data_IF_978313627063
#
_entry.id   IF_978313627063
#
_cell.length_a   1.000
_cell.length_b   1.000
_cell.length_c   1.000
_cell.angle_alpha   90.00
_cell.angle_beta   90.00
_cell.angle_gamma   90.00
#
_symmetry.space_group_name_H-M   'P 1'
#
loop_
_entity.id
_entity.type
_entity.pdbx_description
1 polymer ?
#
# COMPACT_ATOMS: atom_id res chain seq x y z
N UNK A 1 34.70 53.70 -14.86
CA UNK A 1 35.41 52.72 -14.81
C UNK A 1 34.94 51.61 -13.18
N UNK A 2 34.53 52.44 -12.08
CA UNK A 2 34.24 52.09 -10.77
C UNK A 2 33.06 50.97 -10.40
N UNK A 3 31.85 51.33 -11.98
CA UNK A 3 30.85 50.58 -11.46
C UNK A 3 30.72 48.98 -11.94
N UNK A 4 31.86 48.86 -13.28
CA UNK A 4 31.76 47.38 -13.59
C UNK A 4 32.26 46.47 -13.05
N UNK A 5 33.27 46.83 -11.70
CA UNK A 5 34.16 46.16 -10.68
C UNK A 5 33.06 45.70 -9.45
N UNK A 6 32.34 46.25 -9.15
CA UNK A 6 31.22 46.30 -8.57
C UNK A 6 30.35 45.01 -8.74
N UNK A 7 29.72 44.71 -9.94
CA UNK A 7 28.94 43.91 -10.69
C UNK A 7 29.89 43.18 -10.56
N UNK A 8 31.12 43.02 -10.97
CA UNK A 8 32.13 41.37 -10.95
C UNK A 8 32.26 40.62 -10.01
N UNK A 9 32.28 41.59 -8.97
CA UNK A 9 32.75 41.27 -7.39
C UNK A 9 31.28 40.47 -7.07
N UNK A 10 29.75 41.17 -7.12
CA UNK A 10 28.80 40.83 -6.84
C UNK A 10 28.26 39.38 -7.39
N UNK A 11 28.83 38.98 -8.60
CA UNK A 11 28.12 37.74 -9.05
C UNK A 11 29.84 36.51 -8.54
N UNK A 12 30.94 37.29 -8.18
CA UNK A 12 31.16 36.13 -7.72
C UNK A 12 31.27 36.08 -6.39
N UNK A 13 30.55 36.59 -5.53
CA UNK A 13 29.80 36.08 -4.13
C UNK A 13 29.04 35.12 -3.90
N UNK A 14 27.90 36.02 -5.21
CA UNK A 14 26.81 34.97 -5.25
C UNK A 14 26.85 33.71 -6.03
N UNK A 15 27.77 33.30 -6.66
CA UNK A 15 28.54 32.10 -7.19
C UNK A 15 28.99 31.40 -6.18
N UNK A 16 30.05 31.73 -5.64
CA UNK A 16 30.53 31.46 -4.11
C UNK A 16 29.63 30.99 -2.80
N UNK A 17 28.64 31.77 -2.85
CA UNK A 17 27.54 31.29 -1.91
C UNK A 17 26.70 30.45 -2.20
N UNK A 18 26.07 30.29 -3.97
CA UNK A 18 25.48 28.86 -4.34
C UNK A 18 26.11 27.65 -4.47
N UNK A 19 27.39 27.78 -4.73
CA UNK A 19 28.63 26.94 -4.39
C UNK A 19 28.54 25.83 -3.33
N UNK A 20 28.81 27.03 -2.16
CA UNK A 20 28.79 26.79 -0.91
C UNK A 20 27.47 25.65 -0.51
N UNK A 21 26.01 26.49 -0.40
CA UNK A 21 24.65 25.63 -0.16
C UNK A 21 24.79 24.22 -1.01
N UNK A 22 25.20 24.49 -2.70
CA UNK A 22 24.74 23.19 -2.55
C UNK A 22 26.20 22.36 -1.99
N UNK A 23 27.35 22.47 -1.35
CA UNK A 23 28.40 21.73 -1.31
C UNK A 23 27.30 21.31 0.38
N UNK A 24 27.27 21.75 1.11
CA UNK A 24 26.45 21.70 2.13
C UNK A 24 24.93 20.71 2.10
N UNK A 25 24.23 20.93 1.02
CA UNK A 25 22.90 19.98 0.65
C UNK A 25 23.92 18.63 0.05
N UNK A 26 24.62 18.43 -0.52
CA UNK A 26 25.21 17.16 -0.74
C UNK A 26 26.30 16.42 0.44
N UNK A 27 26.77 17.07 1.23
CA UNK A 27 26.87 16.67 2.30
C UNK A 27 25.79 16.22 3.56
N UNK A 28 24.90 17.12 3.47
CA UNK A 28 23.53 16.53 4.70
C UNK A 28 23.08 15.39 3.83
N UNK A 29 23.00 15.08 2.18
CA UNK A 29 22.19 14.30 1.87
C UNK A 29 23.20 12.97 1.96
N UNK A 30 24.27 13.04 1.72
CA UNK A 30 25.92 12.06 2.11
C UNK A 30 25.57 11.48 3.52
N UNK A 31 25.52 12.72 4.76
CA UNK A 31 25.15 12.21 5.81
C UNK A 31 24.01 11.49 6.25
N UNK A 32 23.44 11.59 5.91
CA UNK A 32 21.72 11.17 5.77
C UNK A 32 21.95 9.94 5.64
N UNK A 33 21.92 9.62 4.49
CA UNK A 33 21.96 8.35 3.49
C UNK A 33 22.77 7.36 4.22
N UNK A 34 24.07 7.88 5.02
CA UNK A 34 25.20 6.93 5.41
C UNK A 34 24.79 6.86 7.24
N UNK A 35 24.16 7.27 7.87
CA UNK A 35 23.02 7.49 8.77
C UNK A 35 22.10 6.70 8.50
N UNK A 36 21.07 6.64 7.70
CA UNK A 36 19.88 5.84 7.72
C UNK A 36 20.15 4.29 7.08
N UNK A 37 21.46 4.02 6.50
CA UNK A 37 21.93 2.95 6.27
C UNK A 37 22.64 2.55 7.58
N UNK A 38 23.32 2.85 8.18
CA UNK A 38 23.90 2.64 9.42
C UNK A 38 22.64 1.73 10.31
N UNK A 39 21.86 2.85 10.80
CA UNK A 39 20.59 2.35 11.21
C UNK A 39 19.90 1.04 10.91
N UNK A 40 19.30 1.13 9.82
CA UNK A 40 18.85 -0.43 8.82
C UNK A 40 19.45 -1.32 8.89
N UNK A 41 20.73 -1.41 9.01
CA UNK A 41 21.63 -2.40 9.23
C UNK A 41 21.79 -3.00 10.57
N UNK A 42 21.64 -2.65 11.86
CA UNK A 42 21.03 -2.82 12.87
C UNK A 42 20.15 -3.26 13.29
N UNK A 43 18.61 -3.17 12.33
CA UNK A 43 17.54 -3.52 12.28
C UNK A 43 17.24 -5.10 12.54
N UNK A 44 16.39 -5.49 13.11
CA UNK A 44 16.22 -6.68 13.32
C UNK A 44 15.33 -7.70 11.70
N UNK A 45 15.82 -8.09 11.12
CA UNK A 45 15.68 -9.11 9.88
C UNK A 45 14.64 -10.26 10.23
N UNK A 46 14.56 -10.68 11.24
CA UNK A 46 13.80 -11.37 11.71
C UNK A 46 12.25 -11.33 11.19
N UNK A 47 11.71 -12.29 10.02
CA UNK A 47 10.34 -12.55 9.25
C UNK A 47 9.13 -12.69 10.83
N UNK A 48 8.78 -11.61 10.38
CA UNK A 48 7.19 -11.75 11.12
C UNK A 48 6.01 -12.11 9.74
N UNK A 49 5.02 -13.10 10.31
CA UNK A 49 4.13 -13.77 9.34
C UNK A 49 3.29 -12.32 9.71
N UNK A 50 2.11 -11.87 9.21
CA UNK A 50 0.88 -11.53 9.06
C UNK A 50 -0.47 -12.17 9.66
N UNK A 51 -0.96 -12.33 10.61
CA UNK A 51 -2.03 -13.30 11.00
C UNK A 51 -3.20 -12.33 12.08
N UNK A 52 -4.18 -12.87 11.71
CA UNK A 52 -5.57 -12.59 12.27
C UNK A 52 -6.34 -13.47 12.87
N UNK A 53 -6.90 -13.19 14.16
CA UNK A 53 -8.00 -14.10 15.16
C UNK A 53 -9.07 -13.28 15.34
N UNK A 54 -10.09 -13.58 14.58
CA UNK A 54 -11.27 -13.01 14.44
C UNK A 54 -11.81 -13.06 16.07
N UNK A 55 -12.82 -12.01 15.94
CA UNK A 55 -13.73 -11.82 17.10
C UNK A 55 -15.21 -12.34 16.18
N UNK A 56 -15.83 -12.41 17.60
CA UNK A 56 -17.30 -12.29 17.38
C UNK A 56 -18.13 -11.19 17.27
N UNK A 57 -19.62 -10.82 16.70
CA UNK A 57 -20.26 -9.60 17.24
C UNK A 57 -19.72 -8.20 16.40
N UNK A 58 -18.82 -8.38 15.42
CA UNK A 58 -18.46 -7.37 14.53
C UNK A 58 -17.38 -6.17 15.69
N UNK A 59 -16.66 -6.98 16.86
CA UNK A 59 -15.33 -6.67 17.14
C UNK A 59 -14.37 -6.97 16.66
N UNK A 60 -13.24 -5.60 16.75
CA UNK A 60 -11.70 -5.55 15.38
C UNK A 60 -11.28 -7.04 16.02
N UNK A 61 -11.01 -7.68 15.19
CA UNK A 61 -10.08 -8.74 15.63
C UNK A 61 -8.36 -8.70 16.29
N UNK A 62 -8.26 -9.81 17.12
CA UNK A 62 -6.81 -9.60 17.32
C UNK A 62 -5.49 -9.69 16.37
N UNK A 63 -4.89 -8.62 15.71
CA UNK A 63 -3.91 -9.00 15.14
C UNK A 63 -2.65 -8.84 15.67
N UNK A 64 -1.90 -9.48 16.94
CA UNK A 64 -1.10 -9.38 18.02
C UNK A 64 -0.60 -8.15 18.01
N UNK A 65 -0.51 -7.99 19.06
CA UNK A 65 -0.50 -6.42 19.65
C UNK A 65 1.56 -6.13 19.59
N UNK A 66 2.13 -7.62 19.67
CA UNK A 66 3.53 -7.24 19.07
C UNK A 66 3.75 -6.78 17.43
N UNK A 67 3.05 -7.60 16.73
CA UNK A 67 3.00 -7.51 15.34
C UNK A 67 2.44 -6.01 14.95
N UNK A 68 1.51 -5.78 15.34
CA UNK A 68 1.08 -4.18 15.20
C UNK A 68 1.82 -3.10 16.12
N UNK A 69 2.75 -3.38 16.91
CA UNK A 69 3.66 -2.47 17.23
C UNK A 69 4.59 -1.43 16.62
N UNK A 70 5.26 -2.95 15.95
CA UNK A 70 6.24 -2.74 15.18
C UNK A 70 5.88 -2.46 13.51
N UNK A 71 4.58 -2.49 13.64
CA UNK A 71 3.74 -2.03 12.23
C UNK A 71 4.05 -0.86 12.23
N UNK A 72 3.18 -0.57 12.91
CA UNK A 72 2.82 0.85 13.71
C UNK A 72 4.25 1.95 13.68
N UNK A 73 5.27 1.25 14.21
CA UNK A 73 6.53 2.56 14.43
C UNK A 73 6.85 2.49 13.39
N UNK A 74 6.70 2.21 12.32
CA UNK A 74 7.07 2.91 10.94
C UNK A 74 6.13 3.09 9.99
N UNK A 75 4.63 3.69 10.54
CA UNK A 75 4.05 4.11 9.96
C UNK A 75 3.31 3.01 9.00
N UNK A 76 3.19 1.95 9.41
CA UNK A 76 2.32 0.61 8.66
C UNK A 76 0.84 0.82 9.25
N UNK A 77 -0.24 0.37 8.66
CA UNK A 77 -1.61 0.34 9.22
C UNK A 77 -1.90 -1.45 8.88
N UNK A 78 -3.05 -1.28 9.96
CA UNK A 78 -4.22 -2.64 9.70
C UNK A 78 -5.35 -2.37 10.40
N UNK A 79 -5.35 -1.70 10.76
CA UNK A 79 -6.45 -1.60 11.61
C UNK A 79 -7.22 -0.07 11.91
N UNK A 80 -7.93 0.21 11.56
CA UNK A 80 -8.74 2.04 11.71
C UNK A 80 -9.17 2.20 13.06
N UNK A 81 -10.01 2.99 13.01
CA UNK A 81 -10.47 3.38 14.48
C UNK A 81 -11.88 2.93 14.66
N UNK A 82 -11.68 2.24 16.17
CA UNK A 82 -12.85 1.27 16.63
C UNK A 82 -13.73 2.04 16.81
N UNK A 83 -14.15 3.09 16.82
CA UNK A 83 -15.51 4.11 16.97
C UNK A 83 -16.11 4.43 15.57
N UNK A 84 -15.28 3.93 14.47
CA UNK A 84 -16.06 4.14 12.94
C UNK A 84 -16.60 2.88 12.33
N UNK A 85 -17.84 2.68 11.76
CA UNK A 85 -17.76 2.22 10.77
C UNK A 85 -17.41 2.71 9.42
N UNK A 86 -16.27 2.29 9.05
CA UNK A 86 -15.43 2.41 8.24
C UNK A 86 -14.96 0.87 7.54
N UNK A 87 -14.59 0.97 6.31
CA UNK A 87 -14.47 -0.09 5.95
C UNK A 87 -13.36 0.49 4.90
N UNK A 88 -12.11 0.00 4.70
CA UNK A 88 -11.19 0.47 3.67
C UNK A 88 -11.08 -0.98 2.51
N UNK A 89 -11.64 -1.19 1.42
CA UNK A 89 -11.85 -1.89 0.67
C UNK A 89 -10.37 -2.25 -0.20
N UNK A 90 -9.82 -3.32 0.16
CA UNK A 90 -8.73 -3.74 -0.88
C UNK A 90 -8.02 -4.89 -1.51
N UNK A 91 -7.68 -4.57 -2.86
CA UNK A 91 -7.20 -5.89 -3.68
C UNK A 91 -6.00 -5.89 -3.70
N UNK A 92 -5.65 -7.43 -3.81
CA UNK A 92 -4.42 -7.68 -4.48
C UNK A 92 -4.26 -8.36 -5.76
N UNK A 93 -3.50 -7.90 -6.86
CA UNK A 93 -3.79 -7.99 -8.21
C UNK A 93 -2.43 -8.26 -8.48
N UNK A 94 -2.05 -9.71 -8.70
CA UNK A 94 -1.38 -10.31 -9.45
C UNK A 94 -0.95 -10.89 -10.79
N UNK A 95 -2.37 -10.95 -11.13
CA UNK A 95 -2.80 -11.14 -12.62
C UNK A 95 -4.18 -11.19 -12.66
N UNK A 96 -4.26 -10.89 -14.18
CA UNK A 96 -6.17 -10.66 -14.41
C UNK A 96 -6.56 -12.02 -15.04
N UNK A 97 -7.92 -12.20 -13.91
CA UNK A 97 -8.82 -13.42 -14.40
C UNK A 97 -9.86 -13.20 -14.89
N UNK A 98 -10.01 -12.41 -15.29
CA UNK A 98 -10.86 -11.65 -16.16
C UNK A 98 -12.29 -11.31 -15.61
N UNK A 99 -12.04 -10.43 -14.44
CA UNK A 99 -13.24 -10.05 -13.33
C UNK A 99 -12.81 -8.18 -13.04
N UNK A 100 -11.84 -8.02 -13.00
CA UNK A 100 -11.15 -6.52 -12.80
C UNK A 100 -12.41 -5.50 -13.01
N UNK A 101 -12.33 -5.62 -14.50
CA UNK A 101 -13.42 -4.99 -14.95
C UNK A 101 -15.06 -4.96 -14.68
N UNK A 102 -15.17 -6.01 -13.96
CA UNK A 102 -16.43 -6.18 -13.57
C UNK A 102 -16.53 -5.54 -11.85
N UNK A 103 -15.45 -5.78 -11.43
CA UNK A 103 -14.98 -5.61 -10.05
C UNK A 103 -14.87 -3.69 -9.81
N UNK A 104 -14.64 -3.24 -11.26
CA UNK A 104 -14.43 -1.48 -11.25
C UNK A 104 -16.27 -1.01 -11.72
N UNK A 105 -16.58 -1.77 -12.66
CA UNK A 105 -18.27 -1.86 -12.71
C UNK A 105 -18.55 -1.45 -11.37
N UNK A 106 -18.78 -2.93 -10.39
CA UNK A 106 -19.64 -2.58 -9.50
C UNK A 106 -19.07 -1.53 -8.59
N UNK A 107 -17.99 -1.26 -8.20
CA UNK A 107 -17.45 0.07 -7.57
C UNK A 107 -18.00 1.14 -7.38
N UNK A 108 -18.48 1.55 -9.05
CA UNK A 108 -18.46 2.76 -9.61
C UNK A 108 -19.91 3.37 -9.47
N UNK A 109 -20.78 1.84 -9.64
CA UNK A 109 -22.62 1.64 -9.33
C UNK A 109 -22.80 2.16 -8.08
N UNK A 110 -21.72 1.81 -6.87
CA UNK A 110 -21.68 1.68 -5.40
C UNK A 110 -21.37 2.98 -4.77
N UNK A 111 -20.67 4.18 -5.93
CA UNK A 111 -19.91 5.00 -5.25
C UNK A 111 -18.98 4.59 -4.27
N UNK A 112 -18.40 3.24 -4.49
CA UNK A 112 -17.10 3.05 -3.39
C UNK A 112 -15.10 3.18 -4.24
N UNK A 113 -15.09 3.85 -2.92
CA UNK A 113 -13.16 3.67 -4.08
C UNK A 113 -12.80 2.57 -3.02
N UNK A 114 -11.46 1.80 -3.98
CA UNK A 114 -10.71 0.57 -3.11
C UNK A 114 -9.28 1.26 -3.52
N UNK A 115 -8.45 0.25 -3.15
CA UNK A 115 -7.19 -0.16 -3.08
C UNK A 115 -6.90 -0.91 -4.00
N UNK A 116 -6.10 -0.84 -4.95
CA UNK A 116 -5.55 -2.19 -5.74
C UNK A 116 -4.06 -2.11 -5.62
N UNK A 117 -3.60 -3.27 -5.19
CA UNK A 117 -1.84 -3.47 -4.99
C UNK A 117 -1.61 -3.93 -5.89
N UNK A 118 -1.03 -3.95 -6.87
CA UNK A 118 -0.78 -4.58 -7.87
C UNK A 118 0.60 -4.92 -8.50
N UNK A 119 1.26 -6.33 -9.17
CA UNK A 119 2.35 -6.31 -9.49
C UNK A 119 2.72 -6.07 -10.86
N UNK A 120 4.00 -5.62 -11.58
CA UNK A 120 4.32 -5.01 -12.76
C UNK A 120 3.98 -6.22 -14.23
N UNK A 121 3.62 -7.47 -13.76
CA UNK A 121 3.20 -8.16 -14.72
C UNK A 121 1.40 -7.43 -14.93
N UNK A 122 0.80 -7.44 -13.82
CA UNK A 122 -0.46 -6.70 -13.74
C UNK A 122 -0.58 -5.93 -14.63
N UNK A 123 0.18 -4.76 -14.42
CA UNK A 123 0.47 -3.21 -15.33
C UNK A 123 0.57 -3.61 -16.69
N UNK A 124 1.28 -4.36 -17.09
CA UNK A 124 2.17 -4.65 -18.29
C UNK A 124 1.05 -4.97 -19.19
N UNK A 125 0.22 -6.68 -18.83
CA UNK A 125 -0.93 -7.26 -19.09
C UNK A 125 -1.85 -6.31 -19.20
N UNK A 126 -2.57 -5.25 -18.47
CA UNK A 126 -3.47 -4.69 -18.23
C UNK A 126 -3.76 -3.24 -17.82
N UNK A 127 -2.98 -2.53 -18.63
CA UNK A 127 -2.86 -1.39 -18.74
C UNK A 127 -3.76 -0.21 -18.52
N UNK A 128 -4.63 -0.73 -19.73
CA UNK A 128 -6.39 0.42 -19.61
C UNK A 128 -6.76 -0.10 -18.08
N UNK A 129 -6.80 -1.22 -17.63
CA UNK A 129 -7.73 -1.47 -15.97
C UNK A 129 -6.59 -0.85 -15.04
N UNK A 130 -5.51 -0.52 -15.05
CA UNK A 130 -4.68 0.34 -14.12
C UNK A 130 -5.14 1.87 -14.19
N UNK A 131 -5.00 2.17 -15.92
CA UNK A 131 -5.65 3.60 -16.32
C UNK A 131 -6.71 4.03 -15.88
N UNK A 132 -7.67 2.85 -15.81
CA UNK A 132 -9.03 2.86 -15.68
C UNK A 132 -9.71 3.52 -14.10
N UNK A 133 -8.41 2.35 -13.17
CA UNK A 133 -8.27 2.01 -11.31
C UNK A 133 -8.09 3.76 -11.13
N UNK A 134 -7.18 4.40 -11.57
CA UNK A 134 -6.53 6.13 -11.27
C UNK A 134 -7.48 6.75 -12.10
N UNK A 135 -8.26 7.10 -13.10
CA UNK A 135 -9.38 7.74 -13.44
C UNK A 135 -10.36 7.66 -12.79
N UNK A 136 -11.08 6.59 -12.55
CA UNK A 136 -11.81 6.23 -11.36
C UNK A 136 -11.36 6.64 -10.24
N UNK A 137 -10.27 7.21 -9.97
CA UNK A 137 -9.98 7.50 -8.60
C UNK A 137 -9.85 6.33 -7.61
N UNK A 138 -9.76 5.68 -7.50
CA UNK A 138 -9.21 4.29 -6.94
C UNK A 138 -7.85 4.51 -6.60
N UNK A 139 -7.04 3.82 -5.72
CA UNK A 139 -5.76 4.14 -5.05
C UNK A 139 -4.93 3.03 -6.15
N UNK A 140 -3.89 3.21 -6.29
CA UNK A 140 -2.67 2.26 -7.19
C UNK A 140 -1.61 2.12 -6.12
N UNK A 141 -1.54 0.82 -5.27
CA UNK A 141 -0.68 0.53 -4.74
C UNK A 141 0.23 -0.85 -4.95
N UNK A 142 1.45 -0.43 -4.38
CA UNK A 142 2.46 -1.26 -4.79
C UNK A 142 2.42 -2.95 -3.92
N UNK A 143 2.76 -3.92 -4.94
CA UNK A 143 2.74 -5.04 -4.61
C UNK A 143 3.89 -5.95 -4.73
N UNK A 144 5.14 -5.30 -4.92
CA UNK A 144 6.86 -5.65 -5.03
C UNK A 144 6.84 -5.75 -6.91
N UNK A 145 7.76 -6.18 -6.72
CA UNK A 145 8.16 -6.71 -8.64
C UNK A 145 8.00 -7.95 -8.56
N UNK A 146 8.57 -8.73 -8.07
CA UNK A 146 8.68 -10.24 -7.97
C UNK A 146 7.85 -11.13 -6.94
N UNK A 147 7.25 -9.91 -6.22
CA UNK A 147 6.68 -11.01 -5.09
C UNK A 147 7.14 -12.13 -4.09
N UNK A 148 8.21 -11.56 -3.62
CA UNK A 148 9.23 -12.05 -2.87
C UNK A 148 8.98 -12.09 -1.39
N UNK A 149 9.28 -12.66 -0.29
CA UNK A 149 9.36 -12.81 1.14
C UNK A 149 10.27 -11.29 1.25
N UNK A 150 9.85 -10.31 1.94
CA UNK A 150 10.36 -9.01 2.44
C UNK A 150 11.36 -9.44 3.02
N UNK A 151 11.46 -9.78 4.31
CA UNK A 151 12.31 -10.30 4.85
C UNK A 151 13.61 -11.17 4.19
N UNK A 152 13.54 -11.85 3.30
CA UNK A 152 14.58 -12.64 2.71
C UNK A 152 15.39 -12.02 1.73
N UNK A 153 15.53 -10.21 1.86
CA UNK A 153 16.00 -9.18 0.92
C UNK A 153 16.71 -8.89 1.66
N UNK A 154 18.24 -8.55 0.82
CA UNK A 154 19.00 -7.54 1.21
C UNK A 154 18.18 -6.13 1.47
N UNK A 155 18.89 -5.05 2.10
CA UNK A 155 18.00 -3.57 2.04
C UNK A 155 18.01 -3.31 0.46
N UNK A 156 18.71 -3.04 -0.41
CA UNK A 156 19.16 -2.82 -1.79
C UNK A 156 18.28 -3.77 -2.84
N UNK A 157 18.15 -4.60 -2.51
CA UNK A 157 16.58 -5.60 -3.17
C UNK A 157 15.36 -4.90 -2.80
N UNK A 158 15.18 -4.74 -1.41
CA UNK A 158 14.21 -4.09 -1.09
C UNK A 158 14.05 -2.97 -2.01
N UNK A 159 14.68 -1.82 -2.00
CA UNK A 159 14.45 -0.67 -2.46
C UNK A 159 14.52 -1.28 -4.17
N UNK A 160 14.41 -2.59 -4.66
CA UNK A 160 14.95 -2.20 -6.16
C UNK A 160 13.22 -3.04 -6.13
N UNK A 161 12.74 -3.90 -5.38
CA UNK A 161 11.43 -4.13 -5.19
C UNK A 161 10.20 -3.36 -5.37
N UNK A 162 10.69 -1.92 -4.83
CA UNK A 162 9.34 -1.07 -4.14
C UNK A 162 9.70 -0.14 -5.16
N UNK A 163 11.17 0.31 -5.97
CA UNK A 163 11.42 1.56 -6.81
C UNK A 163 10.46 1.32 -8.00
N UNK A 164 11.17 0.08 -8.56
CA UNK A 164 11.20 -0.41 -10.19
C UNK A 164 9.40 -0.69 -10.64
N UNK A 165 8.62 -0.67 -9.45
CA UNK A 165 7.34 -0.85 -10.02
C UNK A 165 6.65 0.46 -9.71
N UNK A 166 7.30 1.71 -8.82
CA UNK A 166 6.65 2.54 -8.68
C UNK A 166 7.19 4.23 -10.09
N UNK A 167 9.03 3.22 -10.15
CA UNK A 167 9.15 3.82 -11.53
C UNK A 167 7.98 3.72 -12.77
N UNK A 168 7.49 2.27 -13.51
CA UNK A 168 6.84 2.06 -14.22
C UNK A 168 5.35 2.63 -13.84
N UNK A 169 4.75 2.93 -12.68
CA UNK A 169 3.65 3.37 -12.86
C UNK A 169 3.78 4.95 -13.11
N UNK A 170 4.59 5.18 -12.84
CA UNK A 170 5.19 7.20 -12.78
C UNK A 170 5.13 7.37 -14.28
N UNK A 171 6.23 6.35 -14.99
CA UNK A 171 6.14 6.82 -16.44
C UNK A 171 5.21 6.46 -17.52
N UNK A 172 4.49 5.43 -16.65
CA UNK A 172 3.43 5.48 -17.67
C UNK A 172 2.07 6.42 -17.68
N UNK A 173 1.96 6.53 -16.09
CA UNK A 173 0.92 7.02 -15.80
C UNK A 173 1.05 8.33 -14.99
N UNK A 174 2.05 9.05 -14.99
CA UNK A 174 2.05 10.86 -13.86
C UNK A 174 1.34 10.05 -12.57
N UNK A 175 1.63 8.72 -11.75
CA UNK A 175 0.76 8.68 -10.54
C UNK A 175 1.95 8.35 -9.75
N UNK A 176 1.58 8.77 -8.41
CA UNK A 176 2.47 8.49 -7.22
C UNK A 176 1.90 7.28 -6.59
N UNK A 177 2.40 5.99 -6.02
CA UNK A 177 1.67 5.26 -5.09
C UNK A 177 2.76 5.79 -3.84
N UNK A 178 1.80 5.86 -3.08
CA UNK A 178 1.91 6.37 -1.84
C UNK A 178 1.93 4.87 -0.84
N UNK A 179 1.18 3.21 -1.20
CA UNK A 179 0.76 2.81 -0.21
C UNK A 179 1.49 1.06 -0.79
N UNK A 180 2.58 0.53 0.10
CA UNK A 180 2.19 -0.75 -0.10
C UNK A 180 2.05 -1.81 0.64
N UNK A 181 1.90 -3.02 -0.11
CA UNK A 181 1.62 -4.24 0.62
C UNK A 181 2.76 -5.70 0.72
N UNK A 182 3.25 -6.17 1.40
CA UNK A 182 3.92 -6.81 1.31
C UNK A 182 3.70 -8.19 1.11
N UNK A 183 4.30 -8.92 0.03
CA UNK A 183 3.64 -10.21 -0.28
C UNK A 183 3.91 -10.95 0.59
N UNK A 184 2.66 -11.82 0.37
CA UNK A 184 2.60 -13.21 2.06
C UNK A 184 1.97 -12.72 3.39
N UNK A 185 1.77 -11.19 3.71
CA UNK A 185 1.95 -10.83 4.36
C UNK A 185 3.11 -10.78 5.47
N UNK A 186 4.17 -11.02 4.54
CA UNK A 186 5.40 -10.90 5.73
C UNK A 186 6.69 -9.72 5.54
N UNK A 187 6.78 -9.56 6.63
CA UNK A 187 7.60 -8.14 6.90
C UNK A 187 8.52 -8.30 8.13
N UNK A 188 9.62 -7.36 8.14
CA UNK A 188 10.33 -7.60 9.32
C UNK A 188 10.79 -6.00 10.05
N UNK A 189 10.74 -5.74 11.25
CA UNK A 189 11.38 -4.54 11.36
C UNK A 189 12.12 -3.36 10.04
N UNK A 190 13.71 -4.44 9.56
CA UNK A 190 14.25 -3.84 8.78
C UNK A 190 13.35 -3.41 7.22
N UNK A 191 12.56 -4.28 6.94
CA UNK A 191 11.91 -4.15 5.62
C UNK A 191 10.52 -2.97 5.91
N UNK A 192 10.08 -2.82 6.59
CA UNK A 192 9.26 -1.72 7.44
C UNK A 192 10.07 -0.46 7.24
N UNK A 193 11.22 -0.28 7.49
CA UNK A 193 12.21 0.80 8.18
C UNK A 193 12.45 1.14 6.50
N UNK A 194 12.75 0.28 5.80
CA UNK A 194 13.45 0.93 4.30
C UNK A 194 11.87 0.95 3.57
N UNK A 195 11.21 0.92 3.41
CA UNK A 195 9.85 0.62 3.17
C UNK A 195 9.50 2.38 3.82
N UNK A 196 9.27 2.71 4.99
CA UNK A 196 8.83 4.00 5.49
C UNK A 196 9.88 5.24 4.73
N UNK A 197 11.66 4.75 5.07
CA UNK A 197 12.60 5.32 4.28
C UNK A 197 12.13 6.17 2.99
N UNK A 198 11.35 5.04 2.24
CA UNK A 198 11.23 5.10 0.60
C UNK A 198 10.00 6.06 0.56
N UNK A 199 9.35 7.00 1.98
CA UNK A 199 8.09 7.51 1.71
C UNK A 199 6.53 6.40 1.42
N UNK A 200 6.53 5.18 1.47
CA UNK A 200 5.96 4.23 1.49
C UNK A 200 4.96 4.02 2.93
N UNK A 201 3.50 4.00 2.78
CA UNK A 201 2.72 3.40 3.78
C UNK A 201 2.84 1.72 3.95
N UNK A 202 3.19 1.13 4.84
CA UNK A 202 2.71 -0.22 5.04
C UNK A 202 1.98 -0.83 5.35
N UNK A 203 0.68 -1.45 3.88
CA UNK A 203 -0.76 -2.06 4.30
C UNK A 203 -0.85 -3.06 4.66
N UNK A 204 -0.92 -3.76 5.86
CA UNK A 204 -1.55 -5.05 6.01
C UNK A 204 -3.24 -5.17 6.36
N UNK A 205 -3.95 -6.38 6.67
CA UNK A 205 -5.24 -6.04 6.69
C UNK A 205 -5.52 -6.96 7.91
N UNK A 206 -7.27 -6.35 8.57
CA UNK A 206 -7.63 -6.90 9.41
C UNK A 206 -8.86 -8.21 9.68
N UNK A 207 -9.31 -8.15 7.49
CA UNK A 207 -9.70 -9.50 7.23
C UNK A 207 -9.41 -9.59 6.08
N UNK A 208 -9.22 -11.33 6.13
CA UNK A 208 -8.92 -11.80 4.56
C UNK A 208 -9.57 -13.31 4.73
N UNK A 209 -9.61 -13.97 3.58
CA UNK A 209 -10.16 -15.30 3.74
C UNK A 209 -9.34 -16.06 2.30
N UNK A 210 -9.26 -17.15 2.56
CA UNK A 210 -8.62 -17.77 0.90
C UNK A 210 -9.60 -17.97 -0.03
N UNK A 211 -9.68 -16.94 -0.90
CA UNK A 211 -10.05 -16.63 -2.06
C UNK A 211 -8.96 -16.45 -3.34
N UNK A 212 -8.39 -16.65 -3.09
CA UNK A 212 -7.75 -16.13 -4.68
C UNK A 212 -7.02 -17.90 -5.25
N UNK A 213 -7.15 -19.34 -5.20
CA UNK A 213 -6.70 -20.51 -5.60
C UNK A 213 -8.43 -20.27 -6.68
N UNK A 214 -7.88 -19.95 -8.10
CA UNK A 214 -9.20 -20.44 -9.18
C UNK A 214 -9.38 -21.20 -9.71
N UNK A 215 -9.04 -22.66 -9.32
CA UNK A 215 -9.50 -23.89 -9.43
C UNK A 215 -9.97 -24.44 -8.08
N UNK A 216 -10.13 -23.84 -7.19
CA UNK A 216 -11.05 -23.86 -5.65
C UNK A 216 -11.32 -22.76 -5.13
N UNK A 217 -13.16 -22.21 -6.14
CA UNK A 217 -12.66 -21.00 -5.27
C UNK A 217 -14.64 -21.41 -4.24
N UNK A 218 -14.29 -20.62 -3.46
CA UNK A 218 -15.01 -21.05 -2.05
C UNK A 218 -16.38 -20.75 -2.61
N UNK A 219 -17.48 -21.27 -1.97
CA UNK A 219 -18.75 -21.01 -1.90
C UNK A 219 -19.18 -19.54 -1.91
N UNK A 220 -20.05 -19.07 -2.79
CA UNK A 220 -20.51 -17.70 -2.45
C UNK A 220 -21.70 -17.45 -1.50
N UNK A 221 -22.49 -18.20 -1.13
CA UNK A 221 -23.63 -17.76 -0.24
C UNK A 221 -22.52 -17.70 1.60
N UNK A 222 -21.25 -18.57 1.66
CA UNK A 222 -20.64 -19.28 2.69
C UNK A 222 -19.85 -18.00 2.51
N UNK A 223 -19.08 -17.65 1.52
CA UNK A 223 -17.81 -16.62 1.94
C UNK A 223 -18.30 -15.37 1.70
N UNK A 224 -19.99 -14.39 0.98
CA UNK A 224 -20.81 -13.86 1.63
C UNK A 224 -21.17 -13.61 3.30
N UNK A 225 -21.38 -14.70 3.69
CA UNK A 225 -21.95 -14.65 5.38
C UNK A 225 -20.48 -14.67 6.20
N UNK A 226 -19.40 -15.31 5.56
CA UNK A 226 -18.60 -15.03 6.31
C UNK A 226 -17.81 -13.33 6.27
N UNK A 227 -18.14 -13.24 5.13
CA UNK A 227 -17.27 -11.72 5.39
C UNK A 227 -18.51 -10.82 5.91
N UNK A 228 -19.56 -10.31 6.05
CA UNK A 228 -20.78 -9.81 6.47
C UNK A 228 -20.97 -10.21 7.70
N UNK A 229 -20.28 -11.70 8.57
CA UNK A 229 -20.48 -12.19 9.99
C UNK A 229 -19.10 -11.56 10.45
N UNK A 230 -18.13 -11.00 9.83
CA UNK A 230 -16.39 -10.61 9.98
C UNK A 230 -16.63 -9.16 9.96
N UNK A 231 -17.43 -8.21 9.27
CA UNK A 231 -17.66 -6.33 9.69
C UNK A 231 -17.10 -6.28 10.55
N UNK A 232 -16.53 -5.66 10.82
CA UNK A 232 -15.61 -4.70 12.00
C UNK A 232 -15.33 -3.10 11.61
N UNK A 233 -15.44 -2.51 12.85
CA UNK A 233 -15.45 -0.85 13.18
C UNK A 233 -13.67 -0.76 12.29
N UNK A 234 -13.14 0.14 11.26
CA UNK A 234 -11.95 0.62 11.00
C UNK A 234 -11.25 -0.82 10.34
N UNK A 235 -12.20 -1.77 9.53
CA UNK A 235 -11.74 -2.54 8.83
C UNK A 235 -10.52 -2.56 7.64
N UNK A 236 -9.52 -2.86 7.16
CA UNK A 236 -8.85 -2.87 6.43
C UNK A 236 -9.71 -4.57 5.83
N UNK A 237 -9.99 -4.47 4.79
CA UNK A 237 -10.74 -5.80 4.19
C UNK A 237 -9.73 -6.15 2.67
N UNK A 238 -9.16 -7.29 3.06
CA UNK A 238 -8.31 -7.23 1.74
C UNK A 238 -8.75 -8.92 1.26
N UNK A 239 -9.16 -8.46 -0.18
CA UNK A 239 -9.67 -9.46 -1.29
C UNK A 239 -8.92 -9.69 -2.03
N UNK A 240 -8.59 -11.06 -3.39
CA UNK A 240 -8.31 -10.87 -4.75
C UNK A 240 -9.33 -10.90 -5.72
N UNK A 241 -8.56 -9.77 -6.52
CA UNK A 241 -9.36 -9.82 -8.00
C UNK A 241 -9.33 -10.45 -8.74
N UNK A 242 -8.64 -11.65 -8.59
CA UNK A 242 -8.89 -13.39 -9.49
C UNK A 242 -9.82 -13.97 -8.97
N UNK A 243 -10.60 -13.59 -7.81
CA UNK A 243 -11.38 -14.66 -7.47
C UNK A 243 -12.71 -14.12 -8.09
N UNK A 244 -13.50 -15.33 -9.09
CA UNK A 244 -14.90 -15.37 -9.38
C UNK A 244 -15.85 -15.02 -8.36
N UNK A 245 -15.32 -15.77 -7.22
CA UNK A 245 -16.67 -15.73 -6.18
C UNK A 245 -16.93 -14.33 -5.41
N UNK A 246 -15.73 -13.95 -5.28
CA UNK A 246 -15.52 -12.41 -4.12
C UNK A 246 -16.04 -11.76 -5.86
N UNK A 247 -15.81 -11.23 -7.03
CA UNK A 247 -16.96 -10.94 -7.73
C UNK A 247 -17.93 -10.63 -7.84
N UNK A 248 -18.89 -12.22 -7.98
CA UNK A 248 -20.34 -12.34 -8.16
C UNK A 248 -20.98 -11.62 -6.10
N UNK A 249 -20.39 -11.77 -5.59
CA UNK A 249 -20.91 -11.73 -4.31
C UNK A 249 -20.64 -9.87 -3.95
N UNK A 250 -19.32 -9.68 -4.61
CA UNK A 250 -19.30 -7.71 -4.53
C UNK A 250 -20.06 -7.03 -3.83
N UNK A 251 -20.98 -6.90 -5.16
CA UNK A 251 -22.21 -6.17 -4.75
C UNK A 251 -23.44 -6.32 -3.30
N UNK A 252 -23.40 -7.38 -3.65
CA UNK A 252 -24.34 -7.73 -2.39
C UNK A 252 -23.93 -7.45 -1.14
N UNK A 253 -22.50 -7.49 -0.95
CA UNK A 253 -21.94 -7.50 0.29
C UNK A 253 -21.99 -5.74 0.25
N UNK A 254 -21.43 -4.77 -0.46
CA UNK A 254 -21.23 -3.64 0.05
C UNK A 254 -22.60 -3.26 -0.02
N UNK A 255 -23.74 -3.44 -0.42
CA UNK A 255 -24.76 -2.81 -0.34
C UNK A 255 -25.36 -3.04 1.44
N UNK A 256 -25.33 -4.82 1.68
CA UNK A 256 -25.82 -5.14 2.84
C UNK A 256 -24.39 -4.42 4.17
N UNK A 257 -23.51 -4.02 3.55
CA UNK A 257 -22.67 -3.49 4.84
C UNK A 257 -22.75 -2.40 5.24
N UNK A 258 -23.57 -1.36 4.15
CA UNK A 258 -24.11 0.05 3.88
C UNK A 258 -25.51 -0.39 5.04
N UNK A 259 -26.42 -1.07 4.67
CA UNK A 259 -27.39 -1.45 5.28
C UNK A 259 -27.04 -1.25 6.98
N UNK A 260 -25.53 -2.18 7.01
CA UNK A 260 -25.66 -2.67 7.99
C UNK A 260 -24.77 -1.01 9.13
N UNK A 261 -24.59 0.10 8.39
CA UNK A 261 -24.60 1.37 8.83
C UNK A 261 -22.77 1.47 8.39
N UNK A 262 -22.22 0.54 7.97
CA UNK A 262 -20.84 0.67 7.32
C UNK A 262 -20.47 1.86 6.15
N UNK A 263 -19.68 2.95 6.22
CA UNK A 263 -19.20 3.41 5.09
C UNK A 263 -18.10 3.05 4.41
N UNK A 264 -17.74 2.77 3.00
CA UNK A 264 -16.65 2.66 2.85
C UNK A 264 -15.78 3.79 2.24
N UNK A 265 -14.37 3.91 2.42
CA UNK A 265 -13.44 4.86 2.61
C UNK A 265 -12.22 4.39 1.83
N UNK A 266 -11.86 5.30 0.70
CA UNK A 266 -10.27 5.52 0.97
C UNK A 266 -9.22 5.03 1.81
N UNK A 267 -8.59 4.51 1.48
CA UNK A 267 -7.52 4.40 2.33
C UNK A 267 -6.55 5.93 2.83
N UNK A 268 -6.53 7.21 1.38
CA UNK A 268 -6.47 8.23 1.81
C UNK A 268 -6.99 9.07 2.82
N UNK A 269 -8.25 8.87 3.19
CA UNK A 269 -9.42 9.14 4.22
C UNK A 269 -9.05 8.36 5.76
N UNK A 270 -7.66 7.45 5.65
CA UNK A 270 -7.71 6.69 6.26
C UNK A 270 -7.71 7.54 8.00
N UNK A 271 -8.49 6.54 9.18
CA UNK A 271 -8.09 7.63 10.54
C UNK A 271 -8.07 6.67 11.25
N UNK A 272 -6.96 6.42 12.46
CA UNK A 272 -6.07 5.62 14.01
C UNK A 272 -7.07 6.00 14.59
#
# INVERSE_FOLDING_TARGET
>A
MRKKNTKKLKIVEISIFVTIVLFVFAITAIYNEKTVKTNTELLSNKKIGWGIKRNDNHEQPDVGSANKNVLEQYNGIALGNNEKKYIYLTFDEGYEAGYTSKILEILKNNQVKATFFITPHYVNTQEELVKQMIEEGHIVGNHTVNHKSMPDLSEEKIKKEILELHQTIYDKFNYEMKYMRPPKGEFSEKSLSVTNSLGYKTVMWSFAYEDWNEDKQPEEEKSKAKILNNLHNGEIMLLHGNSKTNTNILDSIIKEAKQMGYEFKSLDEFQN
#
